data_IF_190317055691
#
_entry.id   IF_190317055691
#
_cell.length_a   1.000
_cell.length_b   1.000
_cell.length_c   1.000
_cell.angle_alpha   90.00
_cell.angle_beta   90.00
_cell.angle_gamma   90.00
#
_symmetry.space_group_name_H-M   'P 1'
#
loop_
_entity.id
_entity.type
_entity.pdbx_description
1 polymer ?
#
# COMPACT_ATOMS: atom_id res chain seq x y z
N UNK A 1 -22.55 3.10 37.93
CA UNK A 1 -21.16 2.02 37.41
C UNK A 1 -21.58 1.29 36.80
N UNK A 2 -21.98 1.26 35.36
CA UNK A 2 -22.16 0.11 34.26
C UNK A 2 -20.68 -0.25 33.74
N UNK A 3 -20.65 -1.55 34.46
CA UNK A 3 -20.08 -2.32 33.53
C UNK A 3 -20.95 -3.15 32.38
N UNK A 4 -20.13 -3.56 31.18
CA UNK A 4 -20.36 -4.22 30.16
C UNK A 4 -21.34 -3.89 28.89
N UNK A 5 -20.57 -3.00 28.18
CA UNK A 5 -20.97 -2.88 27.03
C UNK A 5 -19.38 -3.23 25.97
N UNK A 6 -19.19 -4.08 25.30
CA UNK A 6 -18.20 -4.04 24.99
C UNK A 6 -18.32 -2.68 23.89
N UNK A 7 -17.18 -1.86 23.48
CA UNK A 7 -17.31 -0.95 22.46
C UNK A 7 -17.80 -1.59 21.26
N UNK A 8 -18.80 -0.50 20.48
CA UNK A 8 -19.48 -1.00 19.09
C UNK A 8 -18.85 0.17 18.25
N UNK A 9 -18.57 -0.43 16.82
CA UNK A 9 -18.45 0.42 16.07
C UNK A 9 -19.17 1.35 15.54
N UNK A 10 -18.84 2.48 16.14
CA UNK A 10 -19.61 4.30 15.33
C UNK A 10 -19.70 4.14 13.88
N UNK A 11 -19.99 3.08 13.04
CA UNK A 11 -19.93 2.89 11.57
C UNK A 11 -20.75 4.35 10.63
N UNK A 12 -21.53 4.47 11.23
CA UNK A 12 -22.30 5.89 10.68
C UNK A 12 -21.26 7.42 10.83
N UNK A 13 -20.58 7.24 12.18
CA UNK A 13 -19.73 8.35 11.79
C UNK A 13 -18.60 8.31 10.88
N UNK A 14 -18.07 6.64 11.32
CA UNK A 14 -17.04 6.43 10.28
C UNK A 14 -17.24 6.71 8.78
N UNK A 15 -18.38 6.62 8.09
CA UNK A 15 -18.56 6.66 6.90
C UNK A 15 -18.84 7.90 6.48
N UNK A 16 -19.64 8.81 7.18
CA UNK A 16 -19.49 10.38 6.96
C UNK A 16 -18.24 10.77 6.61
N UNK A 17 -17.36 10.54 7.49
CA UNK A 17 -16.07 10.85 7.44
C UNK A 17 -15.07 10.34 6.53
N UNK A 18 -15.83 9.05 5.65
CA UNK A 18 -14.99 8.75 4.92
C UNK A 18 -15.54 9.34 3.18
N UNK A 19 -16.36 9.43 3.12
CA UNK A 19 -17.48 10.33 2.02
C UNK A 19 -16.89 11.42 1.95
N UNK A 20 -16.98 12.30 3.29
CA UNK A 20 -16.77 13.77 3.09
C UNK A 20 -14.79 13.57 2.44
N UNK A 21 -14.16 12.81 2.92
CA UNK A 21 -12.93 12.89 2.59
C UNK A 21 -12.05 12.55 1.30
N UNK A 22 -13.06 11.77 0.29
CA UNK A 22 -13.58 11.27 -0.66
C UNK A 22 -14.06 12.52 -1.53
N UNK A 23 -14.92 13.22 -1.84
CA UNK A 23 -15.46 14.22 -2.28
C UNK A 23 -14.97 15.28 -1.67
N UNK A 24 -13.77 15.68 -0.87
CA UNK A 24 -13.04 16.65 -0.88
C UNK A 24 -12.22 16.55 0.59
N UNK A 25 -10.62 17.56 0.23
CA UNK A 25 -10.07 17.06 1.65
C UNK A 25 -10.37 19.03 2.21
N UNK A 26 -10.07 18.99 3.86
CA UNK A 26 -10.27 19.96 4.31
C UNK A 26 -9.12 21.21 3.91
N UNK A 27 -9.33 22.10 4.58
CA UNK A 27 -8.16 22.96 4.39
C UNK A 27 -6.70 22.50 5.14
N UNK A 28 -7.26 21.77 6.26
CA UNK A 28 -6.00 21.05 7.25
C UNK A 28 -5.31 19.83 6.58
N UNK A 29 -5.41 19.51 5.57
CA UNK A 29 -5.10 18.86 4.52
C UNK A 29 -4.16 19.43 3.70
N UNK A 30 -4.05 20.36 3.52
CA UNK A 30 -3.09 21.31 2.49
C UNK A 30 -1.72 20.89 2.34
N UNK A 31 -0.83 20.51 3.57
CA UNK A 31 -0.10 19.76 3.64
C UNK A 31 0.14 18.72 3.07
N UNK A 32 -0.96 17.88 2.75
CA UNK A 32 -1.13 16.70 2.45
C UNK A 32 -1.44 16.50 0.79
N UNK A 33 -1.30 17.91 -0.19
CA UNK A 33 -1.98 18.23 -1.61
C UNK A 33 -1.16 17.01 -2.20
N UNK A 34 -0.03 16.88 -2.10
CA UNK A 34 1.10 15.47 -3.03
C UNK A 34 0.63 14.40 -2.72
N UNK A 35 -0.28 13.82 -1.49
CA UNK A 35 -0.79 12.72 -1.39
C UNK A 35 -2.13 12.49 -1.26
N UNK A 36 -2.86 13.21 -2.35
CA UNK A 36 -4.49 13.13 -2.40
C UNK A 36 -4.97 12.37 -3.05
N UNK A 37 -4.30 11.32 -3.81
CA UNK A 37 -4.58 10.20 -4.56
C UNK A 37 -4.46 9.06 -3.50
N UNK A 38 -3.30 9.27 -3.01
CA UNK A 38 -3.19 8.04 -1.57
C UNK A 38 -4.61 8.10 -0.42
N UNK A 39 -4.61 9.43 -0.09
CA UNK A 39 -5.84 9.40 1.08
C UNK A 39 -7.38 9.33 0.19
N UNK A 40 -7.50 9.59 -0.92
CA UNK A 40 -8.63 9.02 -1.43
C UNK A 40 -8.89 6.96 -1.87
N UNK A 41 -7.60 6.70 -1.90
CA UNK A 41 -7.64 5.38 -1.48
C UNK A 41 -7.64 5.13 -0.17
N UNK A 42 -7.15 5.79 0.65
CA UNK A 42 -8.34 5.56 1.87
C UNK A 42 -9.15 5.38 2.23
N UNK A 43 -10.02 6.37 1.45
CA UNK A 43 -11.14 6.59 1.62
C UNK A 43 -12.03 5.48 1.29
N UNK A 44 -11.93 5.35 0.22
CA UNK A 44 -12.57 4.42 -1.37
C UNK A 44 -12.31 3.08 -0.13
N UNK A 45 -11.22 2.81 -0.06
CA UNK A 45 -11.12 1.64 0.54
C UNK A 45 -11.61 1.51 1.63
N UNK A 46 -11.97 2.48 2.85
CA UNK A 46 -12.82 2.37 3.76
C UNK A 46 -13.69 2.21 3.52
N UNK A 47 -14.99 2.91 2.76
CA UNK A 47 -16.20 2.79 2.03
C UNK A 47 -16.29 1.16 1.61
N UNK A 48 -15.41 0.46 0.93
CA UNK A 48 -15.49 -0.71 0.52
C UNK A 48 -15.29 -1.81 1.27
N UNK A 49 -14.88 -1.31 2.76
CA UNK A 49 -14.54 -2.18 3.81
C UNK A 49 -15.74 -2.41 4.32
N UNK A 50 -16.79 -1.00 4.44
CA UNK A 50 -17.75 -1.32 5.34
C UNK A 50 -18.97 -1.74 4.52
N UNK A 51 -18.86 -1.77 3.22
CA UNK A 51 -20.04 -2.29 2.09
C UNK A 51 -20.54 -0.88 1.77
N UNK A 52 -20.25 0.24 2.03
CA UNK A 52 -20.60 1.24 1.40
C UNK A 52 -20.38 2.40 0.34
N UNK A 53 -19.46 1.31 -0.74
CA UNK A 53 -19.20 2.28 -1.86
C UNK A 53 -20.96 2.51 -2.86
N UNK A 54 -21.82 2.35 -2.39
CA UNK A 54 -22.56 3.20 -3.09
C UNK A 54 -22.90 4.63 -2.44
N UNK A 55 -22.53 4.96 -1.90
CA UNK A 55 -22.18 6.57 -1.07
C UNK A 55 -21.36 7.94 -1.72
N UNK A 56 -20.41 7.13 -3.15
CA UNK A 56 -20.14 7.74 -4.26
C UNK A 56 -20.30 7.51 -5.65
N UNK A 57 -19.93 8.15 -6.22
CA UNK A 57 -20.42 8.52 -8.16
C UNK A 57 -18.96 7.83 -8.15
N UNK A 58 -19.53 6.27 -8.71
CA UNK A 58 -18.53 5.69 -8.84
C UNK A 58 -17.70 6.22 -10.36
N UNK A 59 -18.26 6.49 -11.59
CA UNK A 59 -18.01 7.16 -12.62
C UNK A 59 -17.39 8.64 -12.17
N UNK A 60 -17.82 9.45 -11.52
CA UNK A 60 -17.24 10.46 -11.26
C UNK A 60 -15.76 10.32 -10.59
N UNK A 61 -15.77 9.21 -9.90
CA UNK A 61 -14.25 8.49 -8.99
C UNK A 61 -13.70 8.13 -9.68
N UNK A 62 -14.43 7.24 -11.23
CA UNK A 62 -13.57 6.70 -11.70
C UNK A 62 -12.37 8.13 -12.97
N UNK A 63 -13.35 8.97 -13.14
CA UNK A 63 -13.17 10.26 -14.21
C UNK A 63 -11.73 10.95 -13.42
N UNK A 64 -12.18 11.07 -12.45
CA UNK A 64 -11.25 11.96 -11.48
C UNK A 64 -10.01 11.19 -11.25
N UNK A 65 -9.90 9.44 -10.80
CA UNK A 65 -8.88 9.27 -10.73
C UNK A 65 -7.90 9.01 -12.50
N UNK A 66 -8.82 8.61 -13.24
CA UNK A 66 -7.95 8.73 -14.61
C UNK A 66 -7.35 9.98 -14.73
N UNK A 67 -7.80 11.31 -14.37
CA UNK A 67 -7.13 12.44 -14.54
C UNK A 67 -5.65 12.72 -14.11
N UNK A 68 -5.12 11.69 -13.15
CA UNK A 68 -3.88 11.94 -12.58
C UNK A 68 -3.26 11.11 -13.37
N UNK A 69 -3.11 9.74 -14.58
CA UNK A 69 -2.67 9.17 -15.26
C UNK A 69 -1.38 10.21 -16.31
N UNK A 70 -0.46 9.74 -16.42
CA UNK A 70 0.34 10.78 -17.03
C UNK A 70 0.35 9.46 -18.30
N UNK A 71 0.40 10.36 -19.43
CA UNK A 71 1.20 9.98 -20.81
C UNK A 71 1.89 10.34 -21.51
N UNK A 72 2.57 9.43 -22.11
CA UNK A 72 3.52 9.48 -23.01
C UNK A 72 3.20 10.16 -24.33
N UNK A 73 3.90 11.30 -25.47
CA UNK A 73 3.28 11.79 -26.52
C UNK A 73 3.50 11.01 -27.66
N UNK A 74 5.36 10.01 -27.44
CA UNK A 74 5.18 9.15 -28.65
C UNK A 74 6.18 8.26 -27.68
N UNK A 75 6.07 6.81 -28.28
CA UNK A 75 6.34 5.23 -28.02
C UNK A 75 7.90 5.42 -26.98
N UNK A 76 8.48 6.64 -28.07
CA UNK A 76 9.98 6.95 -28.08
C UNK A 76 10.15 7.40 -26.69
N UNK A 77 9.12 7.92 -26.22
CA UNK A 77 9.42 8.87 -25.07
C UNK A 77 9.45 7.80 -23.66
N UNK A 78 8.89 6.54 -23.72
CA UNK A 78 9.11 5.00 -22.98
C UNK A 78 10.56 4.93 -22.77
N UNK A 79 11.83 5.50 -23.38
CA UNK A 79 12.87 5.06 -23.20
C UNK A 79 14.10 6.54 -22.31
N UNK A 80 13.03 7.32 -21.96
CA UNK A 80 12.75 8.46 -21.36
C UNK A 80 14.16 8.00 -19.96
N UNK A 81 13.15 7.16 -19.57
CA UNK A 81 13.25 6.78 -17.81
C UNK A 81 12.12 7.49 -17.29
N UNK A 82 11.62 7.95 -17.38
CA UNK A 82 10.20 8.80 -17.07
C UNK A 82 9.30 7.65 -16.45
N UNK A 83 8.52 7.84 -15.63
CA UNK A 83 7.79 7.07 -15.23
C UNK A 83 5.97 7.39 -15.80
N UNK A 84 5.19 6.67 -16.28
CA UNK A 84 3.66 7.10 -17.07
C UNK A 84 2.84 6.16 -16.39
N UNK A 85 2.63 6.81 -15.13
CA UNK A 85 1.98 5.86 -13.89
C UNK A 85 1.00 7.16 -13.50
N UNK A 86 0.60 7.21 -12.27
CA UNK A 86 -0.20 8.14 -11.93
C UNK A 86 -0.03 8.98 -11.12
N UNK A 87 0.27 10.43 -11.10
CA UNK A 87 0.63 11.29 -10.40
C UNK A 87 -0.42 11.50 -8.47
N UNK A 88 0.38 11.59 -7.42
CA UNK A 88 -0.21 12.22 -6.20
C UNK A 88 -0.85 13.46 -6.21
N UNK A 89 -0.71 14.49 -6.90
CA UNK A 89 -1.80 15.33 -7.12
C UNK A 89 -1.40 16.05 -8.42
N UNK A 90 -2.70 16.82 -9.03
CA UNK A 90 -2.85 17.75 -9.94
C UNK A 90 -1.61 18.63 -9.73
N UNK A 91 -1.44 18.95 -8.70
CA UNK A 91 -0.78 20.54 -8.58
C UNK A 91 0.66 19.80 -9.12
N UNK A 92 1.57 19.02 -9.05
CA UNK A 92 2.41 18.77 -9.63
C UNK A 92 2.88 18.41 -10.94
N UNK A 93 1.49 18.84 -11.43
CA UNK A 93 1.35 18.70 -13.09
C UNK A 93 1.54 19.91 -13.77
N UNK A 94 1.64 21.51 -12.59
CA UNK A 94 1.79 22.55 -13.15
C UNK A 94 3.45 22.66 -12.87
N UNK A 95 3.78 22.87 -14.05
CA UNK A 95 4.78 23.83 -14.57
C UNK A 95 5.11 25.16 -13.80
N UNK A 96 6.29 24.93 -12.92
CA UNK A 96 6.64 26.59 -12.21
C UNK A 96 7.17 27.05 -14.25
N UNK A 97 6.86 28.47 -14.87
CA UNK A 97 8.10 29.02 -14.86
C UNK A 97 9.21 29.38 -15.00
N UNK A 98 9.58 28.73 -14.34
CA UNK A 98 10.99 29.71 -13.70
C UNK A 98 12.21 28.51 -13.72
N UNK A 99 12.39 27.69 -14.31
CA UNK A 99 12.80 26.52 -14.79
C UNK A 99 12.77 25.56 -15.74
N UNK A 100 13.48 26.18 -16.84
CA UNK A 100 13.43 24.71 -17.86
C UNK A 100 13.78 23.77 -17.97
N UNK A 101 13.81 23.29 -16.97
CA UNK A 101 14.22 21.64 -16.87
C UNK A 101 13.07 20.94 -17.38
N UNK A 102 13.18 19.77 -17.99
CA UNK A 102 12.18 18.62 -18.17
C UNK A 102 10.99 18.75 -17.23
N UNK A 103 9.54 18.88 -18.37
CA UNK A 103 8.23 18.60 -17.93
C UNK A 103 8.40 17.41 -17.02
N UNK A 104 8.72 17.21 -16.08
CA UNK A 104 8.90 16.18 -15.60
C UNK A 104 6.85 15.66 -15.26
N UNK A 105 6.77 14.67 -15.69
CA UNK A 105 5.04 13.97 -15.40
C UNK A 105 4.81 13.48 -13.84
N UNK A 106 5.43 13.98 -12.92
CA UNK A 106 5.22 13.45 -11.59
C UNK A 106 4.70 12.28 -11.16
N UNK A 107 4.40 11.57 -11.76
CA UNK A 107 4.07 9.96 -11.50
C UNK A 107 4.88 9.32 -10.66
N UNK A 108 3.85 8.97 -9.46
CA UNK A 108 4.78 8.08 -8.41
C UNK A 108 4.78 6.51 -8.17
N UNK A 109 4.87 5.64 -7.92
CA UNK A 109 5.16 4.04 -7.92
C UNK A 109 3.36 4.31 -6.94
N UNK A 110 3.86 4.75 -5.48
CA UNK A 110 2.65 4.43 -4.32
C UNK A 110 1.58 5.02 -5.63
N UNK A 111 1.95 6.34 -6.06
CA UNK A 111 0.14 7.00 -6.78
C UNK A 111 -0.50 5.97 -7.70
N UNK A 112 0.25 5.23 -8.57
CA UNK A 112 -0.35 4.46 -9.13
C UNK A 112 -0.64 3.16 -8.27
N UNK A 113 -0.05 2.76 -7.76
CA UNK A 113 -0.44 1.55 -6.83
C UNK A 113 -2.42 2.21 -6.43
N UNK A 114 -2.60 3.20 -5.72
CA UNK A 114 -4.00 3.62 -5.19
C UNK A 114 -4.20 4.02 -6.00
N UNK A 115 -4.09 4.52 -7.73
CA UNK A 115 -5.43 4.39 -8.29
C UNK A 115 -5.99 3.49 -9.10
N UNK A 116 -4.94 2.01 -9.06
CA UNK A 116 -5.31 1.45 -9.87
C UNK A 116 -6.18 0.34 -8.88
N UNK A 117 -5.92 0.52 -7.77
CA UNK A 117 -6.76 -0.10 -6.79
C UNK A 117 -8.01 0.27 -6.21
N UNK A 118 -8.31 1.99 -6.72
CA UNK A 118 -8.96 2.75 -6.11
C UNK A 118 -10.44 2.16 -7.53
N UNK A 119 -9.89 1.99 -9.02
CA UNK A 119 -10.26 1.93 -9.78
C UNK A 119 -11.06 0.51 -9.63
N UNK A 120 -9.84 -0.52 -9.40
CA UNK A 120 -10.11 -1.99 -9.19
C UNK A 120 -11.65 -2.10 -8.18
N UNK A 121 -11.40 -1.03 -7.27
CA UNK A 121 -12.60 -1.21 -5.99
C UNK A 121 -13.93 -0.55 -6.17
N UNK A 122 -14.11 0.33 -7.32
CA UNK A 122 -15.10 0.49 -7.74
C UNK A 122 -15.80 0.04 -8.99
N UNK A 123 -15.08 -1.14 -9.40
CA UNK A 123 -15.73 -2.15 -10.82
C UNK A 123 -15.05 -1.25 -11.96
N UNK A 124 -14.44 -0.25 -11.81
CA UNK A 124 -13.65 0.16 -13.25
C UNK A 124 -12.82 -1.12 -14.02
N UNK A 125 -13.29 -1.37 -15.48
CA UNK A 125 -12.43 -2.07 -16.11
C UNK A 125 -11.35 -1.67 -16.65
N UNK A 126 -9.96 -1.94 -16.02
CA UNK A 126 -8.49 -1.90 -16.11
C UNK A 126 -8.10 -2.39 -17.44
N UNK A 127 -8.75 -2.85 -18.46
CA UNK A 127 -8.97 -2.88 -20.07
C UNK A 127 -8.55 -1.75 -20.35
N UNK A 128 -9.28 -1.03 -19.66
CA UNK A 128 -9.67 0.12 -20.55
C UNK A 128 -8.75 1.77 -20.44
N UNK A 129 -7.44 1.23 -19.57
CA UNK A 129 -6.35 1.88 -19.45
C UNK A 129 -5.36 1.46 -20.02
N UNK A 130 -4.14 1.74 -21.23
CA UNK A 130 -3.06 1.43 -21.39
C UNK A 130 -2.12 0.67 -20.68
N UNK A 131 -1.82 -0.83 -20.40
CA UNK A 131 -1.40 -0.46 -19.34
C UNK A 131 0.63 -1.11 -20.15
N UNK A 132 0.78 -0.86 -21.28
CA UNK A 132 1.69 -1.19 -21.47
C UNK A 132 2.70 0.19 -21.33
N UNK A 133 2.48 1.64 -20.97
CA UNK A 133 2.70 2.87 -21.04
C UNK A 133 3.69 2.60 -19.34
N UNK A 134 2.90 2.17 -18.68
CA UNK A 134 2.79 2.02 -17.14
C UNK A 134 3.82 1.16 -17.20
N UNK A 135 4.06 -0.73 -17.47
CA UNK A 135 5.03 -1.30 -17.78
C UNK A 135 6.19 -1.38 -18.22
N UNK A 136 5.82 -0.68 -18.83
CA UNK A 136 7.66 -0.30 -20.12
C UNK A 136 8.40 1.09 -19.07
N UNK A 137 7.33 1.59 -18.90
CA UNK A 137 8.39 2.63 -18.00
C UNK A 137 8.60 2.45 -16.67
N UNK A 138 7.87 1.59 -16.02
CA UNK A 138 8.16 0.81 -14.57
C UNK A 138 9.42 0.08 -14.19
N UNK A 139 9.41 -1.06 -15.64
CA UNK A 139 10.39 -1.65 -15.47
C UNK A 139 11.61 -1.13 -15.38
N UNK A 140 11.95 0.46 -16.20
CA UNK A 140 13.09 1.42 -15.87
C UNK A 140 13.16 1.73 -14.60
N UNK A 141 12.07 1.44 -13.44
CA UNK A 141 13.05 2.40 -12.71
C UNK A 141 13.70 1.17 -11.14
N UNK A 142 13.07 -0.20 -11.89
CA UNK A 142 14.25 -1.21 -11.44
C UNK A 142 15.68 -1.08 -11.24
N UNK A 143 16.25 -1.39 -10.12
CA UNK A 143 17.87 -1.16 -9.84
C UNK A 143 18.18 -2.13 -10.04
N UNK A 144 19.58 -2.29 -10.03
CA UNK A 144 20.46 -3.15 -10.57
C UNK A 144 20.61 -4.37 -9.62
N UNK A 145 20.00 -3.89 -8.12
CA UNK A 145 20.15 -4.83 -6.92
C UNK A 145 18.47 -5.53 -6.82
N UNK A 146 17.64 -4.93 -7.46
CA UNK A 146 16.42 -5.82 -7.74
C UNK A 146 15.34 -4.44 -6.94
N UNK A 147 16.31 -3.65 -5.97
CA UNK A 147 14.87 -3.09 -5.73
C UNK A 147 14.44 -1.86 -6.40
N UNK A 148 13.31 -1.17 -6.10
CA UNK A 148 12.71 -0.17 -7.26
C UNK A 148 12.69 1.24 -6.60
N UNK A 149 13.11 2.37 -7.48
CA UNK A 149 12.54 3.85 -7.01
C UNK A 149 10.99 4.08 -7.61
N UNK A 150 10.70 4.73 -6.71
CA UNK A 150 9.08 5.19 -6.87
C UNK A 150 9.01 6.36 -8.40
N UNK A 151 10.34 6.51 -8.59
CA UNK A 151 10.34 7.75 -10.03
C UNK A 151 11.62 7.75 -10.42
N UNK A 152 11.93 8.35 -11.84
CA UNK A 152 13.18 8.12 -12.47
C UNK A 152 14.54 8.59 -12.07
N UNK A 153 14.29 9.10 -11.30
CA UNK A 153 15.86 9.94 -10.56
C UNK A 153 16.29 10.15 -8.94
N UNK A 154 16.94 10.08 -8.35
CA UNK A 154 16.78 10.86 -7.03
C UNK A 154 16.07 10.81 -5.99
N UNK A 155 15.33 9.77 -6.18
CA UNK A 155 14.45 8.69 -4.72
C UNK A 155 15.04 7.58 -4.39
N UNK A 156 14.72 7.54 -3.12
CA UNK A 156 14.52 6.01 -2.53
C UNK A 156 14.63 4.86 -2.94
N UNK A 157 14.97 3.88 -2.80
CA UNK A 157 14.65 3.00 -3.13
C UNK A 157 14.51 1.55 -1.46
N UNK A 158 13.12 0.76 -1.53
CA UNK A 158 12.48 0.29 -0.40
C UNK A 158 11.87 -0.85 -0.52
N UNK A 159 11.19 -1.63 0.26
CA UNK A 159 10.57 -2.52 -0.31
C UNK A 159 8.99 -1.90 -0.42
N UNK A 160 8.52 -0.85 -0.04
CA UNK A 160 7.25 -0.18 -0.30
C UNK A 160 7.32 -0.11 -1.79
N UNK A 161 8.33 0.12 -2.55
CA UNK A 161 8.08 0.37 -4.04
C UNK A 161 8.25 -1.38 -4.46
N UNK A 162 9.09 -1.79 -4.11
CA UNK A 162 8.84 -3.43 -4.69
C UNK A 162 7.55 -3.71 -4.76
N UNK A 163 6.63 -3.73 -3.50
CA UNK A 163 5.39 -4.02 -3.51
C UNK A 163 4.58 -3.05 -4.14
N UNK A 164 4.52 -2.18 -4.57
CA UNK A 164 3.70 -1.90 -5.38
C UNK A 164 4.08 -2.01 -6.86
N UNK A 165 5.19 -2.03 -7.54
CA UNK A 165 5.46 -2.90 -8.49
C UNK A 165 4.92 -4.47 -8.76
N UNK A 166 4.68 -5.20 -7.97
CA UNK A 166 4.40 -6.40 -7.48
C UNK A 166 2.77 -6.16 -7.72
N UNK A 167 2.45 -5.53 -7.27
CA UNK A 167 0.57 -5.11 -6.88
C UNK A 167 0.50 -4.76 -8.55
N UNK A 168 1.04 -3.75 -8.58
CA UNK A 168 0.56 -3.41 -10.16
C UNK A 168 0.45 -4.49 -11.16
N UNK A 169 1.26 -5.35 -11.51
CA UNK A 169 2.07 -6.18 -12.13
C UNK A 169 0.49 -7.36 -12.44
N UNK A 170 0.53 -7.21 -10.75
CA UNK A 170 -0.91 -8.45 -9.96
C UNK A 170 -2.33 -7.83 -10.68
N UNK A 171 -2.49 -6.46 -10.44
CA UNK A 171 -3.40 -5.50 -10.56
C UNK A 171 -3.92 -5.87 -12.42
N UNK A 172 -2.89 -5.64 -13.03
CA UNK A 172 -3.05 -5.54 -14.54
C UNK A 172 -2.91 -7.33 -15.34
N UNK A 173 -2.86 -8.17 -14.43
CA UNK A 173 -2.40 -9.70 -14.60
C UNK A 173 -1.59 -9.38 -15.37
N UNK A 174 -0.48 -8.50 -15.72
CA UNK A 174 1.18 -8.53 -16.79
C UNK A 174 2.31 -7.82 -15.78
N UNK A 175 3.29 -9.27 -16.12
CA UNK A 175 4.13 -8.92 -15.53
C UNK A 175 5.40 -8.80 -16.01
N UNK A 176 5.29 -7.73 -17.30
CA UNK A 176 6.77 -7.87 -18.19
C UNK A 176 7.27 -6.45 -17.61
N UNK A 177 6.20 -5.83 -16.37
CA UNK A 177 7.44 -4.58 -15.76
C UNK A 177 8.23 -4.27 -14.79
N UNK A 178 8.53 -5.64 -14.59
CA UNK A 178 9.92 -6.15 -13.71
C UNK A 178 10.40 -7.35 -13.95
N UNK A 179 11.35 -7.49 -13.31
CA UNK A 179 12.29 -8.65 -13.01
C UNK A 179 12.16 -9.19 -12.15
N UNK A 180 10.94 -10.54 -11.89
CA UNK A 180 10.85 -11.20 -10.39
C UNK A 180 11.88 -11.60 -9.64
N UNK A 181 12.97 -12.64 -10.32
CA UNK A 181 14.06 -13.22 -10.16
C UNK A 181 15.01 -12.09 -8.98
N UNK A 182 15.39 -10.94 -9.44
CA UNK A 182 15.99 -9.86 -9.25
C UNK A 182 15.29 -9.01 -7.60
N UNK A 183 13.82 -9.01 -7.97
CA UNK A 183 12.82 -8.38 -6.99
C UNK A 183 12.60 -9.22 -5.46
N UNK A 184 12.84 -10.48 -5.51
CA UNK A 184 13.25 -11.76 -5.11
C UNK A 184 14.10 -11.52 -3.88
N UNK A 185 15.44 -11.90 -4.95
CA UNK A 185 16.60 -11.61 -4.32
C UNK A 185 17.17 -10.48 -3.49
N UNK A 186 16.51 -9.22 -4.30
CA UNK A 186 16.36 -7.81 -2.76
C UNK A 186 15.21 -8.41 -1.39
N UNK A 187 14.10 -8.48 -1.86
CA UNK A 187 13.45 -9.14 -0.94
C UNK A 187 14.05 -9.61 0.36
N UNK A 188 14.88 -10.94 0.02
CA UNK A 188 15.29 -11.87 0.53
C UNK A 188 16.24 -11.28 1.53
N UNK A 189 16.82 -10.23 1.16
CA UNK A 189 18.35 -9.42 1.49
C UNK A 189 17.99 -8.71 2.97
N UNK A 190 16.76 -8.28 2.79
CA UNK A 190 15.87 -7.52 3.65
C UNK A 190 15.12 -8.17 4.79
N UNK A 191 15.13 -9.83 4.60
CA UNK A 191 14.85 -10.13 5.96
C UNK A 191 15.86 -10.15 6.85
N UNK A 192 15.50 -9.54 8.21
CA UNK A 192 16.34 -9.25 9.30
C UNK A 192 16.62 -10.14 10.31
N UNK A 193 18.00 -10.50 11.06
CA UNK A 193 18.54 -11.58 12.36
C UNK A 193 17.15 -12.08 13.05
N UNK A 194 16.03 -10.80 12.98
CA UNK A 194 14.98 -11.37 13.73
C UNK A 194 13.80 -11.58 13.93
N UNK A 195 13.86 -12.04 12.16
CA UNK A 195 12.48 -12.47 11.36
C UNK A 195 12.15 -11.56 10.18
N UNK A 196 11.60 -10.26 10.80
CA UNK A 196 10.59 -9.24 10.20
C UNK A 196 11.85 -9.03 9.36
N UNK A 197 11.25 -8.44 8.34
CA UNK A 197 12.21 -7.07 7.38
C UNK A 197 12.21 -5.50 7.37
N UNK A 198 13.45 -5.23 6.94
CA UNK A 198 13.32 -3.96 7.07
C UNK A 198 13.00 -3.37 5.72
N UNK A 199 13.21 -2.07 5.73
CA UNK A 199 12.94 -1.16 4.54
C UNK A 199 13.77 -1.41 3.13
N UNK A 200 14.77 -1.63 3.56
CA UNK A 200 16.14 -1.98 2.94
C UNK A 200 17.45 -2.99 3.68
N UNK A 201 17.80 -3.74 2.63
CA UNK A 201 19.15 -4.83 3.61
C UNK A 201 19.69 -4.30 4.68
N UNK A 202 19.79 -5.01 5.80
CA UNK A 202 20.32 -4.86 7.02
C UNK A 202 19.78 -3.79 7.93
N UNK A 203 18.25 -3.21 7.33
CA UNK A 203 17.61 -2.06 8.52
C UNK A 203 17.05 -3.05 9.46
N UNK A 204 16.17 -2.42 10.74
CA UNK A 204 16.04 -2.78 11.63
C UNK A 204 14.01 -3.10 11.06
N UNK A 205 13.71 -4.58 11.73
CA UNK A 205 12.74 -5.15 10.88
C UNK A 205 11.30 -4.32 11.58
N UNK A 206 10.34 -4.12 10.45
CA UNK A 206 9.78 -3.31 10.46
C UNK A 206 8.00 -3.42 10.00
N UNK A 207 7.00 -3.27 10.83
CA UNK A 207 5.88 -4.51 10.31
C UNK A 207 5.04 -3.88 9.05
N UNK A 208 5.08 -2.78 8.50
CA UNK A 208 4.96 -2.42 6.97
C UNK A 208 6.09 -2.93 5.94
N UNK A 209 7.05 -2.81 6.38
CA UNK A 209 8.33 -3.43 5.35
C UNK A 209 7.87 -4.90 5.15
N UNK A 210 7.70 -6.32 6.57
CA UNK A 210 7.77 -7.31 6.46
C UNK A 210 6.24 -7.45 5.60
N UNK A 211 5.41 -6.21 5.72
CA UNK A 211 3.72 -6.68 4.62
C UNK A 211 4.34 -6.72 3.37
N UNK A 212 5.10 -5.55 2.94
CA UNK A 212 5.46 -5.18 1.58
C UNK A 212 6.54 -6.69 1.38
N UNK A 213 7.38 -7.15 2.06
CA UNK A 213 7.97 -8.14 1.61
C UNK A 213 7.50 -9.23 1.01
N UNK A 214 6.89 -9.92 1.82
CA UNK A 214 5.99 -11.38 1.91
C UNK A 214 4.95 -11.18 1.13
N UNK A 215 3.57 -9.96 1.03
CA UNK A 215 2.92 -10.08 0.59
C UNK A 215 3.38 -9.68 -1.50
N UNK A 216 4.74 -9.04 -1.64
CA UNK A 216 5.38 -9.27 -3.05
C UNK A 216 5.82 -10.55 -3.47
N UNK A 217 6.60 -11.15 -2.48
CA UNK A 217 6.79 -13.03 -2.92
C UNK A 217 5.72 -13.32 -3.50
N UNK A 218 4.53 -13.18 -2.33
CA UNK A 218 3.21 -14.07 -2.61
C UNK A 218 2.80 -13.28 -4.10
N UNK A 219 2.42 -12.47 -4.21
CA UNK A 219 2.11 -11.67 -5.94
C UNK A 219 2.91 -12.12 -7.22
N UNK A 220 4.29 -12.28 -6.46
CA UNK A 220 4.87 -13.11 -7.77
C UNK A 220 5.05 -14.82 -7.73
N UNK A 221 4.20 -15.11 -6.68
CA UNK A 221 4.39 -16.85 -6.89
C UNK A 221 5.32 -17.35 -6.20
N UNK A 222 6.40 -16.89 -5.71
CA UNK A 222 7.99 -17.07 -5.07
C UNK A 222 6.97 -18.13 -3.45
N UNK A 223 5.90 -17.33 -2.78
CA UNK A 223 5.98 -18.33 -1.42
C UNK A 223 3.96 -18.52 -1.70
N UNK A 224 3.78 -19.94 -1.43
CA UNK A 224 2.50 -20.39 -1.83
C UNK A 224 1.43 -19.26 -0.18
N UNK A 225 0.28 -19.61 -0.81
CA UNK A 225 -0.76 -18.86 0.48
C UNK A 225 -0.58 -20.35 1.59
N UNK A 226 -1.11 -19.53 2.95
CA UNK A 226 -0.73 -20.59 3.72
C UNK A 226 0.24 -21.42 4.10
N UNK A 227 1.70 -21.13 4.08
CA UNK A 227 2.84 -21.31 3.84
C UNK A 227 2.74 -22.42 4.80
N UNK A 228 2.92 -22.34 5.79
CA UNK A 228 2.72 -22.85 7.16
C UNK A 228 2.07 -24.48 6.86
N UNK A 229 0.98 -24.09 6.43
CA UNK A 229 0.16 -25.11 6.32
C UNK A 229 0.29 -26.53 5.12
N UNK A 230 1.44 -26.10 4.20
CA UNK A 230 1.95 -26.89 2.99
C UNK A 230 3.29 -27.57 3.64
N UNK A 231 3.85 -28.60 3.34
CA UNK A 231 4.84 -29.41 3.72
C UNK A 231 6.20 -29.29 2.48
N UNK A 232 5.58 -28.33 1.55
CA UNK A 232 6.72 -28.14 0.72
C UNK A 232 7.79 -26.99 0.40
N UNK A 233 8.51 -27.44 1.56
CA UNK A 233 9.72 -26.26 1.70
C UNK A 233 10.55 -26.11 0.92
N UNK A 234 10.18 -24.89 -0.30
CA UNK A 234 11.10 -24.25 -0.83
C UNK A 234 11.10 -22.45 -0.26
N UNK A 235 12.11 -22.71 0.75
CA UNK A 235 12.39 -21.55 1.75
C UNK A 235 12.99 -20.67 1.21
N UNK A 236 12.16 -19.80 0.60
CA UNK A 236 12.56 -18.34 -0.16
C UNK A 236 13.37 -17.42 1.15
N UNK A 237 12.26 -17.35 2.55
CA UNK A 237 12.78 -16.66 3.42
C UNK A 237 12.91 -17.66 4.60
N UNK A 238 13.48 -16.87 6.15
CA UNK A 238 12.60 -18.28 7.40
C UNK A 238 11.68 -18.08 7.53
N UNK A 239 11.23 -18.94 7.61
CA UNK A 239 9.30 -18.44 7.84
C UNK A 239 9.16 -18.47 9.62
N UNK A 240 10.17 -19.77 10.17
CA UNK A 240 9.73 -20.04 11.34
C UNK A 240 10.34 -18.80 12.20
N UNK A 241 11.63 -18.12 11.81
CA UNK A 241 11.68 -16.33 12.43
C UNK A 241 11.21 -15.62 11.85
N UNK A 242 10.39 -15.51 11.08
CA UNK A 242 8.92 -14.68 10.85
C UNK A 242 7.92 -14.69 11.33
N UNK A 243 7.07 -16.62 12.00
CA UNK A 243 6.37 -16.35 12.82
C UNK A 243 6.24 -15.77 13.73
N UNK A 244 7.43 -16.19 14.43
CA UNK A 244 7.91 -15.79 15.88
C UNK A 244 7.74 -14.16 16.09
N UNK A 245 8.64 -13.63 15.14
CA UNK A 245 8.92 -12.02 15.08
C UNK A 245 7.63 -11.20 14.98
N UNK A 246 6.33 -12.21 14.26
CA UNK A 246 5.22 -11.57 14.07
C UNK A 246 4.10 -11.70 14.94
N UNK A 247 4.19 -12.75 15.73
CA UNK A 247 3.31 -13.13 16.91
C UNK A 247 3.57 -12.68 18.30
N UNK A 248 5.07 -12.04 18.14
CA UNK A 248 5.64 -11.04 19.13
C UNK A 248 5.36 -9.67 19.04
N UNK A 249 4.29 -9.19 17.97
CA UNK A 249 4.14 -7.83 17.84
C UNK A 249 2.64 -7.25 18.44
N UNK A 250 1.74 -8.75 19.12
CA UNK A 250 1.26 -8.40 19.89
C UNK A 250 1.25 -7.65 21.20
N UNK A 251 0.86 -6.51 21.54
CA UNK A 251 1.04 -6.23 22.97
C UNK A 251 0.17 -6.22 24.18
N UNK A 252 0.06 -6.18 25.72
CA UNK A 252 -0.28 -6.44 26.51
C UNK A 252 -1.56 -5.58 26.55
N UNK A 253 -1.72 -4.70 25.44
CA UNK A 253 -2.96 -3.50 25.42
C UNK A 253 -3.92 -4.34 24.51
N UNK A 254 -3.24 -4.89 24.00
CA UNK A 254 -4.53 -6.35 22.41
C UNK A 254 -3.77 -5.29 21.55
N UNK A 255 -3.35 -4.38 21.20
CA UNK A 255 -2.51 -3.21 20.22
C UNK A 255 -1.30 -4.54 19.47
N UNK A 256 -0.97 -4.15 18.31
CA UNK A 256 0.08 -4.38 17.80
C UNK A 256 0.94 -3.13 17.67
N UNK A 257 2.24 -4.13 17.97
CA UNK A 257 3.41 -2.66 17.34
C UNK A 257 3.96 -3.33 16.10
N UNK A 258 4.59 -1.98 15.77
CA UNK A 258 5.46 -2.45 13.91
C UNK A 258 6.82 -2.78 14.23
N UNK A 259 7.39 -2.50 15.81
CA UNK A 259 8.83 -2.71 15.63
C UNK A 259 8.57 -3.13 17.23
N UNK A 260 9.83 -3.90 17.31
CA UNK A 260 10.19 -4.16 19.13
C UNK A 260 10.18 -2.41 20.10
N UNK A 261 9.50 -3.06 21.10
CA UNK A 261 9.91 -1.62 21.96
C UNK A 261 9.26 -0.63 21.78
N UNK A 262 8.27 -0.74 20.82
CA UNK A 262 7.65 0.82 20.21
C UNK A 262 6.01 0.79 20.84
N UNK A 263 4.98 1.51 20.86
CA UNK A 263 3.46 1.36 21.32
C UNK A 263 2.98 1.00 19.93
N UNK A 264 1.95 -0.40 20.82
CA UNK A 264 1.10 -0.17 19.61
C UNK A 264 0.45 0.73 18.94
N UNK A 265 -0.17 0.49 17.46
CA UNK A 265 -1.06 1.36 16.32
C UNK A 265 -1.49 0.50 15.66
N UNK A 266 -2.77 1.15 15.49
CA UNK A 266 -4.24 0.02 14.82
C UNK A 266 -3.46 0.13 13.33
N UNK A 267 -3.07 0.63 12.54
CA UNK A 267 -2.11 0.23 11.46
C UNK A 267 -1.82 -1.45 11.15
N UNK A 268 -0.68 -1.37 12.47
CA UNK A 268 -0.39 -2.99 12.50
C UNK A 268 -1.11 -4.15 12.56
N UNK A 269 -2.61 -3.59 12.96
CA UNK A 269 -3.49 -5.06 12.79
C UNK A 269 -3.65 -5.32 11.18
N UNK A 270 -3.36 -4.68 10.10
CA UNK A 270 -3.57 -4.57 9.06
C UNK A 270 -2.03 -5.23 8.39
N UNK A 271 -1.24 -4.28 8.49
CA UNK A 271 0.21 -4.56 8.31
C UNK A 271 0.59 -5.80 8.96
N UNK A 272 1.07 -6.38 10.35
CA UNK A 272 1.31 -7.54 10.72
C UNK A 272 -0.06 -8.96 10.55
N UNK A 273 -1.09 -8.57 11.34
CA UNK A 273 -2.41 -9.15 11.14
C UNK A 273 -2.41 -10.13 9.13
N UNK A 274 -1.98 -8.89 8.12
CA UNK A 274 -1.61 -9.08 7.00
C UNK A 274 -0.78 -10.58 6.99
N UNK A 275 0.52 -10.32 7.10
CA UNK A 275 1.07 -11.16 7.54
C UNK A 275 1.06 -12.51 7.73
N UNK A 276 0.93 -12.35 9.31
CA UNK A 276 0.07 -13.76 10.15
C UNK A 276 -1.17 -14.47 9.01
N UNK A 277 -1.61 -13.84 8.49
CA UNK A 277 -3.15 -14.50 7.58
C UNK A 277 -2.54 -15.07 6.48
N UNK A 278 -1.38 -14.55 5.59
CA UNK A 278 -0.48 -14.97 4.57
C UNK A 278 0.30 -15.91 4.79
N UNK A 279 0.54 -16.33 6.03
CA UNK A 279 1.45 -17.47 6.49
C UNK A 279 0.42 -18.51 7.32
N UNK A 280 -1.00 -18.03 7.37
CA UNK A 280 -1.80 -19.14 8.09
C UNK A 280 -1.86 -19.63 9.35
N UNK A 281 -1.65 -18.22 9.87
CA UNK A 281 -0.72 -18.21 11.63
C UNK A 281 -1.81 -17.26 11.93
N UNK A 282 -2.62 -16.43 12.00
CA UNK A 282 -3.90 -15.54 12.47
C UNK A 282 -4.42 -15.88 13.49
N UNK A 283 -4.97 -17.39 13.56
CA UNK A 283 -5.32 -17.71 14.84
C UNK A 283 -4.77 -17.87 16.36
N UNK A 284 -3.49 -17.56 16.06
CA UNK A 284 -2.69 -17.60 17.20
C UNK A 284 -2.73 -16.25 17.94
N UNK A 285 -3.11 -15.12 17.48
CA UNK A 285 -3.38 -13.74 17.98
C UNK A 285 -4.25 -13.89 19.20
N UNK A 286 -4.72 -13.38 20.07
CA UNK A 286 -6.03 -12.70 20.99
C UNK A 286 -5.98 -11.57 20.52
N UNK A 287 -7.41 -12.34 19.14
CA UNK A 287 -8.40 -11.26 18.45
C UNK A 287 -9.50 -10.51 19.52
N UNK A 288 -10.13 -10.89 20.42
CA UNK A 288 -10.67 -9.84 21.03
C UNK A 288 -10.04 -9.12 21.96
N UNK A 289 -9.16 -9.62 22.38
CA UNK A 289 -8.09 -7.63 23.01
C UNK A 289 -7.51 -6.83 21.60
N UNK A 290 -7.61 -7.36 20.59
CA UNK A 290 -7.17 -6.43 19.26
C UNK A 290 -8.28 -6.12 18.72
N UNK A 291 -9.47 -6.62 18.99
CA UNK A 291 -11.17 -6.15 18.60
C UNK A 291 -11.32 -4.83 19.71
N UNK A 292 -11.23 -5.46 20.92
CA UNK A 292 -11.15 -4.31 21.66
C UNK A 292 -9.89 -3.17 21.78
N UNK A 293 -8.97 -2.96 21.52
CA UNK A 293 -7.50 -2.43 21.69
C UNK A 293 -8.42 -1.48 20.27
N UNK A 294 -8.91 -1.84 18.52
CA UNK A 294 -9.14 -1.05 17.44
C UNK A 294 -10.20 -0.18 17.86
N UNK A 295 -10.89 -0.44 18.63
CA UNK A 295 -12.34 0.16 19.33
C UNK A 295 -12.19 0.83 20.05
N UNK A 296 -11.13 1.07 21.35
CA UNK A 296 -10.58 2.03 21.87
C UNK A 296 -10.17 3.53 21.34
N UNK A 297 -9.77 3.02 19.82
CA UNK A 297 -8.91 4.15 19.29
C UNK A 297 -9.53 4.82 18.62
N UNK A 298 -11.08 4.42 17.67
CA UNK A 298 -11.96 5.24 17.47
C UNK A 298 -12.43 6.40 17.48
N UNK A 299 -12.49 7.61 17.49
CA UNK A 299 -12.98 9.21 17.34
C UNK A 299 -13.65 9.28 18.28
N UNK A 300 -14.32 9.90 19.19
CA UNK A 300 -15.11 10.68 20.19
C UNK A 300 -16.13 11.86 19.34
N UNK A 301 -15.27 12.27 18.46
CA UNK A 301 -15.57 13.77 17.97
C UNK A 301 -15.69 13.83 16.65
N UNK A 302 -16.72 14.23 15.63
CA UNK A 302 -17.00 14.30 14.53
C UNK A 302 -16.52 15.88 14.39
N UNK A 303 -15.21 15.71 13.30
CA UNK A 303 -14.88 17.01 12.91
C UNK A 303 -15.92 17.37 11.67
N UNK A 304 -16.99 17.75 11.53
CA UNK A 304 -17.94 18.71 11.10
C UNK A 304 -17.58 20.34 10.73
N UNK A 305 -16.80 20.20 9.20
CA UNK A 305 -16.48 21.37 8.83
C UNK A 305 -17.04 22.52 9.18
N UNK A 306 -17.12 23.70 9.74
CA UNK A 306 -18.11 25.15 9.90
C UNK A 306 -18.13 25.73 8.87
#
# INVERSE_FOLDING_TARGET
MDASASPRLERERHLLFLEMMALGLPKEYESQEINRLTLAYFAISGLSILDALDRVDKDQVANWVLSFQAHPRMVADLDSGEFYGFCGSRTSQFSTSICEVSRQNCSHLASTYCALAILKMIGYNLSNISPESILISMRNLQQPDGSFMPIHFGAETDLRFVYCAAAICSMLNNWTGMDKEKAKDYIVKCQSYDGGFGLVPGSESHGGATYCGVAALQLMGFIGADICSKQAQSAVIDVPLLVEWSLKRQSFDGGIQGRCNKPSDTCYAFWVGGVLKMLGVYEFIDKDALHDFILSCQSKVMMLLS
#
